data_IF_767445013293
#
_entry.id   IF_767445013293
#
_cell.length_a   1.000
_cell.length_b   1.000
_cell.length_c   1.000
_cell.angle_alpha   90.00
_cell.angle_beta   90.00
_cell.angle_gamma   90.00
#
_symmetry.space_group_name_H-M   'P 1'
#
loop_
_entity.id
_entity.type
_entity.pdbx_description
1 polymer ?
#
# COMPACT_ATOMS: atom_id res chain seq x y z
N UNK A 1 10.50 11.26 -80.03
CA UNK A 1 11.46 10.00 -79.38
C UNK A 1 11.71 10.44 -77.73
N UNK A 2 10.56 10.81 -77.37
CA UNK A 2 10.06 10.94 -75.86
C UNK A 2 9.38 10.23 -74.94
N UNK A 3 8.35 9.33 -75.06
CA UNK A 3 7.63 8.37 -74.59
C UNK A 3 8.68 7.03 -74.00
N UNK A 4 9.22 6.17 -74.58
CA UNK A 4 10.06 5.15 -73.68
C UNK A 4 10.82 5.50 -72.74
N UNK A 5 11.32 7.09 -72.32
CA UNK A 5 12.03 7.25 -70.99
C UNK A 5 11.47 6.81 -70.17
N UNK A 6 9.86 7.84 -70.18
CA UNK A 6 9.49 7.70 -69.08
C UNK A 6 8.92 6.59 -68.61
N UNK A 7 8.83 5.77 -69.25
CA UNK A 7 8.52 4.13 -69.08
C UNK A 7 9.25 3.51 -67.91
N UNK A 8 10.18 3.57 -68.29
CA UNK A 8 11.83 3.12 -67.37
C UNK A 8 11.92 3.77 -66.49
N UNK A 9 11.64 5.03 -66.41
CA UNK A 9 11.73 5.40 -65.00
C UNK A 9 10.37 5.01 -63.95
N UNK A 10 8.94 5.14 -64.57
CA UNK A 10 7.95 4.80 -63.79
C UNK A 10 8.23 3.16 -63.33
N UNK A 11 8.74 1.98 -64.04
CA UNK A 11 8.70 0.95 -63.35
C UNK A 11 10.12 0.64 -62.29
N UNK A 12 11.60 1.56 -62.60
CA UNK A 12 12.28 1.99 -61.25
C UNK A 12 11.74 2.05 -59.94
N UNK A 13 10.58 3.11 -60.18
CA UNK A 13 10.37 3.72 -59.10
C UNK A 13 9.51 3.42 -58.37
N UNK A 14 8.33 2.39 -59.07
CA UNK A 14 7.41 1.10 -58.32
C UNK A 14 8.29 -0.31 -58.30
N UNK A 15 8.96 -0.66 -58.62
CA UNK A 15 10.36 -1.88 -58.20
C UNK A 15 10.95 -1.35 -56.59
N UNK A 16 11.38 -0.44 -56.76
CA UNK A 16 11.72 0.53 -55.40
C UNK A 16 11.50 0.59 -54.43
N UNK A 17 10.16 1.09 -54.56
CA UNK A 17 8.51 1.26 -53.33
C UNK A 17 8.37 -0.17 -52.93
N UNK A 18 8.46 -1.65 -53.95
CA UNK A 18 8.18 -2.97 -53.35
C UNK A 18 8.87 -3.27 -52.75
N UNK A 19 10.20 -2.78 -52.84
CA UNK A 19 11.28 -3.31 -51.57
C UNK A 19 11.02 -2.92 -50.52
N UNK A 20 10.67 -1.97 -50.03
CA UNK A 20 10.19 -1.26 -48.82
C UNK A 20 9.39 -2.11 -48.12
N UNK A 21 8.46 -3.01 -48.53
CA UNK A 21 7.21 -3.14 -47.50
C UNK A 21 7.98 -4.47 -47.33
N UNK A 22 8.92 -5.06 -47.47
CA UNK A 22 8.89 -6.34 -46.89
C UNK A 22 10.24 -6.86 -45.42
N UNK A 23 10.00 -5.62 -44.96
CA UNK A 23 11.06 -5.56 -43.59
C UNK A 23 10.35 -5.64 -42.33
N UNK A 24 9.00 -6.09 -42.07
CA UNK A 24 8.33 -5.99 -40.92
C UNK A 24 7.67 -6.86 -39.99
N UNK A 25 8.07 -8.43 -40.59
CA UNK A 25 7.76 -9.51 -39.72
C UNK A 25 9.27 -9.61 -38.94
N UNK A 26 9.20 -9.28 -37.81
CA UNK A 26 10.44 -10.26 -37.33
C UNK A 26 10.43 -11.28 -36.90
N UNK A 27 11.33 -12.47 -36.55
CA UNK A 27 11.46 -13.74 -36.42
C UNK A 27 10.82 -13.88 -35.18
N UNK A 28 10.44 -13.08 -34.63
CA UNK A 28 9.30 -13.21 -33.15
C UNK A 28 7.94 -13.29 -33.18
N UNK A 29 7.36 -14.09 -32.22
CA UNK A 29 6.05 -14.19 -31.42
C UNK A 29 5.73 -13.53 -30.49
N UNK A 30 5.27 -12.86 -30.44
CA UNK A 30 4.65 -12.41 -28.72
C UNK A 30 3.44 -13.69 -28.74
N UNK A 31 3.33 -14.14 -27.29
CA UNK A 31 2.37 -15.14 -27.19
C UNK A 31 2.24 -14.44 -26.16
N UNK A 32 0.45 -13.86 -25.83
CA UNK A 32 0.52 -13.94 -24.41
C UNK A 32 0.32 -14.92 -23.88
N UNK A 33 0.57 -14.48 -22.28
CA UNK A 33 0.68 -16.01 -21.41
C UNK A 33 -0.39 -15.32 -19.96
N UNK A 34 -1.02 -16.20 -19.55
CA UNK A 34 -1.73 -15.85 -18.22
C UNK A 34 -1.35 -17.04 -17.36
N UNK A 35 -1.06 -16.77 -16.24
CA UNK A 35 -0.65 -17.50 -15.32
C UNK A 35 -1.61 -17.15 -13.65
N UNK A 36 -2.43 -18.24 -13.57
CA UNK A 36 -3.44 -18.05 -12.09
C UNK A 36 -1.91 -18.02 -10.81
N UNK A 37 -1.87 -17.05 -9.90
CA UNK A 37 -1.40 -17.25 -9.04
C UNK A 37 -2.35 -17.59 -7.49
N UNK A 38 -2.49 -18.44 -7.20
CA UNK A 38 -3.66 -18.85 -5.94
C UNK A 38 -3.12 -17.61 -4.54
N UNK A 39 -4.33 -17.56 -4.27
CA UNK A 39 -4.69 -16.27 -2.77
C UNK A 39 -3.42 -17.30 -1.56
N UNK A 40 -3.13 -16.23 -0.78
CA UNK A 40 -1.91 -17.25 0.38
C UNK A 40 -2.91 -17.49 1.01
N UNK A 41 -4.33 -17.10 1.43
CA UNK A 41 -5.09 -17.91 2.36
C UNK A 41 -6.01 -18.72 1.87
N UNK A 42 -6.16 -20.05 2.07
CA UNK A 42 -7.39 -20.77 1.43
C UNK A 42 -8.26 -20.36 2.30
N UNK A 43 -9.32 -19.56 1.74
CA UNK A 43 -11.14 -19.46 1.95
C UNK A 43 -11.80 -20.28 1.72
N UNK A 44 -11.73 -21.20 1.22
CA UNK A 44 -13.01 -22.43 0.59
C UNK A 44 -14.11 -22.44 1.30
N UNK A 45 -13.62 -22.40 2.91
CA UNK A 45 -14.62 -22.61 3.98
C UNK A 45 -14.92 -21.85 4.41
N UNK A 46 -15.16 -20.35 3.99
CA UNK A 46 -15.83 -19.16 4.31
C UNK A 46 -16.53 -18.56 3.12
N UNK A 47 -18.21 -18.83 3.48
CA UNK A 47 -18.87 -17.93 2.44
C UNK A 47 -19.28 -16.39 2.03
N UNK A 48 -18.58 -15.82 3.46
CA UNK A 48 -18.90 -14.55 4.04
C UNK A 48 -17.52 -13.71 4.77
N UNK A 49 -17.47 -12.32 4.41
CA UNK A 49 -16.63 -11.42 5.51
C UNK A 49 -17.22 -10.25 5.92
N UNK A 50 -16.57 -10.32 7.17
CA UNK A 50 -16.55 -9.15 7.63
C UNK A 50 -15.75 -8.04 8.13
N UNK A 51 -15.63 -7.27 7.62
CA UNK A 51 -14.46 -6.25 7.77
C UNK A 51 -14.93 -5.50 8.89
N UNK A 52 -14.01 -5.67 10.24
CA UNK A 52 -14.26 -5.19 11.84
C UNK A 52 -13.94 -4.07 11.58
N UNK A 53 -13.52 -3.44 13.27
CA UNK A 53 -13.32 -2.02 13.53
C UNK A 53 -11.43 -2.50 13.22
N UNK A 54 -10.46 -1.29 13.20
CA UNK A 54 -8.72 -1.03 13.17
C UNK A 54 -8.74 -0.33 14.02
N UNK A 55 -7.48 -0.79 14.90
CA UNK A 55 -6.82 -0.62 16.13
C UNK A 55 -6.40 0.85 15.27
N UNK A 56 -6.52 2.26 16.08
CA UNK A 56 -5.99 3.34 14.69
C UNK A 56 -4.97 4.04 16.04
N UNK A 57 -3.17 4.53 15.12
CA UNK A 57 -2.89 5.39 15.78
C UNK A 57 -2.20 6.55 14.65
N UNK A 58 -2.45 7.85 15.10
CA UNK A 58 -2.08 8.84 13.96
C UNK A 58 -1.69 10.08 14.59
N UNK A 59 -0.97 11.01 14.43
CA UNK A 59 -0.44 12.06 14.59
C UNK A 59 -0.87 13.00 13.74
N UNK A 60 -2.37 12.45 12.93
CA UNK A 60 -3.08 13.86 12.52
C UNK A 60 -4.37 13.80 12.44
N UNK A 61 -5.22 14.60 11.83
CA UNK A 61 -6.84 14.29 12.53
C UNK A 61 -7.32 13.87 11.27
N UNK A 62 -7.39 12.40 11.46
CA UNK A 62 -7.93 11.14 10.41
C UNK A 62 -8.96 10.21 10.97
N UNK A 63 -9.77 9.97 10.97
CA UNK A 63 -10.49 8.63 11.19
C UNK A 63 -9.65 7.43 10.59
N UNK A 64 -8.89 6.66 11.17
CA UNK A 64 -8.68 5.88 10.04
C UNK A 64 -9.32 4.38 10.07
N UNK A 65 -9.93 3.95 11.14
CA UNK A 65 -10.80 2.81 11.23
C UNK A 65 -11.54 2.63 10.25
N UNK A 66 -12.50 4.05 10.29
CA UNK A 66 -13.56 4.46 9.16
C UNK A 66 -13.30 4.73 7.70
N UNK A 67 -12.24 5.34 7.71
CA UNK A 67 -11.58 5.56 5.88
C UNK A 67 -11.34 4.00 5.43
N UNK A 68 -10.31 3.08 6.22
CA UNK A 68 -9.82 1.44 6.26
C UNK A 68 -11.37 0.83 6.30
N UNK A 69 -11.83 0.77 6.68
CA UNK A 69 -13.57 -0.13 6.84
C UNK A 69 -14.06 -0.13 5.44
N UNK A 70 -14.13 0.96 5.29
CA UNK A 70 -15.06 1.79 4.14
C UNK A 70 -13.84 1.19 2.96
N UNK A 71 -12.93 1.50 2.75
CA UNK A 71 -11.82 1.18 1.11
C UNK A 71 -11.80 -0.51 0.96
N UNK A 72 -11.76 -1.65 2.28
CA UNK A 72 -11.52 -2.78 2.48
C UNK A 72 -13.27 -3.49 2.23
N UNK A 73 -14.11 -2.71 2.33
CA UNK A 73 -15.56 -3.71 2.26
C UNK A 73 -15.41 -3.22 0.52
N UNK A 74 -15.21 -1.98 0.75
CA UNK A 74 -15.21 -1.95 -0.76
C UNK A 74 -14.50 -2.76 -2.58
N UNK A 75 -13.15 -2.93 -2.06
CA UNK A 75 -12.50 -3.58 -2.45
C UNK A 75 -12.90 -5.06 -2.52
N UNK A 76 -13.39 -5.79 -1.32
CA UNK A 76 -13.73 -7.09 -1.18
C UNK A 76 -14.75 -7.20 -1.85
N UNK A 77 -15.84 -6.54 -2.31
CA UNK A 77 -16.92 -6.48 -3.22
C UNK A 77 -17.11 -6.81 -4.50
N UNK A 78 -15.57 -5.76 -5.04
CA UNK A 78 -15.17 -5.85 -6.42
C UNK A 78 -14.26 -7.07 -6.41
N UNK A 79 -13.38 -7.44 -5.88
CA UNK A 79 -12.52 -8.47 -6.07
C UNK A 79 -12.58 -9.51 -5.44
N UNK A 80 -13.24 -9.54 -4.23
CA UNK A 80 -13.44 -11.13 -3.93
C UNK A 80 -14.58 -11.93 -4.38
N UNK A 81 -14.71 -13.17 -4.06
CA UNK A 81 -16.17 -14.00 -4.10
C UNK A 81 -16.75 -14.29 -2.69
N UNK A 82 -16.18 -13.68 -1.59
CA UNK A 82 -17.05 -13.41 -0.04
C UNK A 82 -18.31 -12.76 -0.32
N UNK A 83 -19.06 -12.53 0.32
CA UNK A 83 -20.31 -11.82 0.46
C UNK A 83 -19.61 -10.79 1.64
N UNK A 84 -19.91 -9.62 1.24
CA UNK A 84 -19.38 -8.78 1.97
C UNK A 84 -20.30 -8.43 3.25
N UNK A 85 -20.10 -8.57 4.77
CA UNK A 85 -21.36 -8.19 4.98
C UNK A 85 -21.05 -6.63 5.55
N UNK A 86 -22.51 -5.46 4.97
CA UNK A 86 -22.47 -4.24 5.39
C UNK A 86 -23.02 -4.06 7.16
N UNK A 87 -21.97 -3.67 7.53
CA UNK A 87 -22.52 -3.77 9.48
C UNK A 87 -21.23 -2.63 9.63
N UNK A 88 -21.52 -2.20 10.56
CA UNK A 88 -20.68 -1.27 11.18
C UNK A 88 -20.65 -1.77 12.86
N UNK A 89 -19.15 -2.04 13.11
CA UNK A 89 -18.77 -2.89 14.24
C UNK A 89 -18.23 -1.59 15.33
N UNK A 90 -18.43 -1.39 16.39
CA UNK A 90 -17.90 -0.65 17.15
C UNK A 90 -16.72 -0.32 17.51
N UNK A 91 -16.42 0.71 17.53
CA UNK A 91 -14.83 0.86 17.12
C UNK A 91 -13.97 0.06 18.57
N UNK A 92 -12.66 -0.82 17.77
CA UNK A 92 -11.99 -1.29 18.77
C UNK A 92 -11.22 -0.22 19.82
N UNK A 93 -10.41 1.20 19.44
CA UNK A 93 -9.58 1.53 20.15
C UNK A 93 -8.71 2.86 18.94
N UNK A 94 -8.94 4.35 19.26
CA UNK A 94 -8.64 5.39 18.88
C UNK A 94 -7.22 5.23 19.75
N UNK A 95 -5.92 4.99 19.69
CA UNK A 95 -4.81 5.76 19.96
C UNK A 95 -3.80 6.62 19.53
N UNK A 96 -4.46 7.37 18.94
CA UNK A 96 -3.69 8.93 18.20
C UNK A 96 -3.43 9.76 19.45
N UNK A 97 -2.82 10.61 19.33
CA UNK A 97 -2.16 11.25 20.31
C UNK A 97 -3.01 12.19 21.14
N UNK A 98 -3.86 12.92 20.16
CA UNK A 98 -5.40 13.47 21.05
C UNK A 98 -6.39 12.45 22.02
N UNK A 99 -6.52 11.19 20.84
CA UNK A 99 -6.95 10.47 22.19
C UNK A 99 -6.73 9.87 23.37
N UNK A 100 -5.42 9.75 23.12
CA UNK A 100 -4.77 9.21 24.04
C UNK A 100 -4.28 10.33 25.53
N UNK A 101 -4.29 11.63 24.97
CA UNK A 101 -4.47 12.89 25.72
C UNK A 101 -6.05 13.16 26.73
N UNK A 102 -6.85 13.04 25.66
CA UNK A 102 -8.18 13.19 26.15
C UNK A 102 -8.49 12.16 27.12
N UNK A 103 -8.44 10.85 27.01
CA UNK A 103 -8.64 9.44 27.78
C UNK A 103 -8.00 9.37 28.76
N UNK A 104 -7.12 10.19 29.47
CA UNK A 104 -5.87 10.31 30.28
C UNK A 104 -4.96 9.26 30.46
N UNK A 105 -4.81 8.32 29.55
CA UNK A 105 -4.36 7.53 29.22
C UNK A 105 -2.98 7.36 29.07
N UNK A 106 -2.43 8.82 28.23
CA UNK A 106 -0.84 9.53 28.50
C UNK A 106 -0.25 9.15 30.30
N UNK A 107 -1.07 9.90 31.14
CA UNK A 107 -1.01 9.79 32.48
C UNK A 107 -0.57 8.64 32.87
N UNK A 108 -1.54 7.68 32.85
CA UNK A 108 -1.18 6.69 33.42
C UNK A 108 -0.12 6.08 33.13
N UNK A 109 0.33 6.17 31.70
CA UNK A 109 1.46 5.67 30.95
C UNK A 109 2.65 6.42 31.80
N UNK A 110 2.78 7.81 32.14
CA UNK A 110 4.13 8.23 32.79
C UNK A 110 4.10 8.11 34.03
N UNK A 111 3.02 7.75 34.78
CA UNK A 111 2.67 6.61 35.87
C UNK A 111 3.52 5.27 35.89
N UNK A 112 3.18 4.55 35.18
CA UNK A 112 3.60 3.25 34.90
C UNK A 112 5.43 2.95 34.42
N UNK A 113 5.42 3.82 33.90
CA UNK A 113 7.17 4.14 32.90
C UNK A 113 8.07 4.59 34.49
N UNK A 114 7.26 5.60 34.91
CA UNK A 114 7.79 5.85 36.48
C UNK A 114 8.00 5.16 37.48
N UNK A 115 7.07 3.90 37.73
CA UNK A 115 7.27 2.85 38.87
C UNK A 115 7.89 1.57 38.10
N UNK A 116 8.07 1.47 36.80
CA UNK A 116 8.69 0.66 36.16
C UNK A 116 10.29 1.16 36.53
N UNK A 117 11.15 2.46 36.16
CA UNK A 117 12.30 2.38 36.64
C UNK A 117 12.23 2.49 37.78
N UNK A 118 11.57 2.95 39.02
CA UNK A 118 11.68 2.85 40.50
C UNK A 118 11.97 1.39 40.87
N UNK A 119 11.94 0.11 40.33
CA UNK A 119 11.88 -1.12 40.32
C UNK A 119 12.87 -1.63 39.79
N UNK A 120 13.24 -1.18 38.78
CA UNK A 120 14.26 -1.70 38.23
C UNK A 120 14.09 -2.64 36.84
N UNK A 121 13.30 -2.44 36.30
CA UNK A 121 12.69 -3.41 35.40
C UNK A 121 12.40 -2.80 34.35
N UNK A 122 13.26 -1.80 34.30
CA UNK A 122 13.70 -1.56 32.79
C UNK A 122 12.93 -0.55 32.26
N UNK A 123 13.38 0.59 31.20
CA UNK A 123 12.34 1.40 30.53
C UNK A 123 11.61 0.85 29.64
N UNK A 124 10.29 0.94 29.70
CA UNK A 124 9.04 0.52 28.55
C UNK A 124 8.89 2.07 27.80
N UNK A 125 9.06 1.78 26.46
CA UNK A 125 8.90 3.12 25.74
C UNK A 125 7.33 3.34 25.35
N UNK A 126 6.85 4.75 25.49
CA UNK A 126 5.35 5.10 25.11
C UNK A 126 4.73 3.91 24.28
N UNK A 127 5.54 3.60 23.13
CA UNK A 127 5.18 2.73 21.74
C UNK A 127 4.98 1.57 21.93
N UNK A 128 5.99 1.23 22.46
CA UNK A 128 5.98 -0.84 23.23
C UNK A 128 4.86 -0.56 24.22
N UNK A 129 4.17 0.15 25.28
CA UNK A 129 2.91 0.13 25.63
C UNK A 129 1.58 0.28 24.96
N UNK A 130 1.61 1.16 24.09
CA UNK A 130 0.84 1.02 22.85
C UNK A 130 0.67 -0.40 22.16
N UNK A 131 1.56 -0.52 22.09
CA UNK A 131 1.52 -1.72 21.16
C UNK A 131 1.44 -2.93 21.74
N UNK A 132 1.43 -2.78 23.54
CA UNK A 132 0.73 -4.25 23.66
C UNK A 132 -0.68 -3.93 24.12
N UNK A 133 -0.95 -2.78 24.89
CA UNK A 133 -2.15 -2.80 24.68
C UNK A 133 -3.18 -2.49 23.14
N UNK A 134 -2.72 -2.54 22.64
CA UNK A 134 -3.32 -3.01 21.16
C UNK A 134 -3.43 -4.17 20.71
N UNK A 135 -2.39 -4.83 21.57
CA UNK A 135 -1.98 -6.48 21.10
C UNK A 135 -3.36 -7.32 21.91
N UNK A 136 -3.25 -6.66 23.18
CA UNK A 136 -4.66 -7.06 24.14
C UNK A 136 -5.87 -7.96 23.24
N UNK A 137 -6.49 -5.78 22.15
CA UNK A 137 -7.43 -5.93 22.02
C UNK A 137 -8.06 -6.99 20.64
N UNK A 138 -6.38 -6.86 19.77
CA UNK A 138 -6.41 -8.02 18.59
C UNK A 138 -6.18 -9.10 19.01
N UNK A 139 -5.77 -9.42 19.89
CA UNK A 139 -5.57 -11.06 20.36
C UNK A 139 -6.55 -11.61 21.63
N UNK A 140 -8.24 -10.65 21.50
CA UNK A 140 -9.14 -11.84 22.25
C UNK A 140 -9.85 -12.59 21.89
N UNK A 141 -9.62 -12.99 21.62
CA UNK A 141 -10.37 -14.42 21.40
C UNK A 141 -12.12 -14.49 21.55
N UNK A 142 -12.08 -13.84 22.73
CA UNK A 142 -13.60 -14.21 23.02
C UNK A 142 -14.28 -12.97 22.51
N UNK A 143 -14.05 -12.08 22.29
CA UNK A 143 -14.82 -10.96 22.07
C UNK A 143 -14.88 -10.96 20.27
N UNK A 144 -13.70 -11.71 19.43
CA UNK A 144 -13.65 -11.82 18.30
C UNK A 144 -15.02 -13.68 17.77
N UNK A 145 -15.35 -14.34 18.92
CA UNK A 145 -15.82 -15.33 18.49
C UNK A 145 -17.44 -14.42 18.99
N UNK A 146 -17.55 -14.02 20.15
CA UNK A 146 -19.01 -13.21 20.03
C UNK A 146 -19.74 -12.78 18.70
N UNK A 147 -18.29 -11.70 18.50
CA UNK A 147 -18.48 -10.85 17.07
C UNK A 147 -18.88 -11.86 16.07
N UNK A 148 -18.05 -12.92 15.93
CA UNK A 148 -18.15 -14.44 15.27
C UNK A 148 -19.88 -14.71 14.70
N UNK A 149 -20.34 -15.02 15.90
CA UNK A 149 -21.77 -15.26 16.33
C UNK A 149 -22.87 -14.74 15.73
N UNK A 150 -22.97 -13.51 16.08
CA UNK A 150 -23.96 -12.10 15.94
C UNK A 150 -23.68 -12.45 13.99
N UNK A 151 -22.42 -12.32 13.71
CA UNK A 151 -22.56 -13.00 11.97
C UNK A 151 -22.61 -13.93 11.22
N UNK A 152 -22.64 -14.77 12.14
CA UNK A 152 -22.99 -16.28 11.59
C UNK A 152 -21.69 -16.99 10.93
N UNK A 153 -20.92 -16.46 11.84
CA UNK A 153 -19.31 -17.25 11.62
C UNK A 153 -18.36 -17.05 10.12
N UNK A 154 -18.24 -15.59 10.01
CA UNK A 154 -17.89 -14.96 8.57
C UNK A 154 -16.28 -15.50 9.09
N UNK A 155 -15.60 -14.96 7.78
CA UNK A 155 -14.01 -14.24 8.06
C UNK A 155 -13.90 -13.45 8.21
N UNK A 156 -13.29 -12.81 9.45
CA UNK A 156 -13.29 -11.45 10.24
C UNK A 156 -11.67 -10.83 9.75
N UNK A 157 -12.35 -9.45 9.06
CA UNK A 157 -10.41 -9.06 9.06
C UNK A 157 -10.69 -7.39 9.40
N UNK A 158 -9.75 -7.63 10.56
CA UNK A 158 -9.33 -6.27 11.40
C UNK A 158 -7.90 -5.76 11.08
N UNK A 159 -7.35 -5.44 12.45
CA UNK A 159 -6.12 -5.25 12.10
C UNK A 159 -5.75 -4.08 12.81
N UNK A 160 -4.47 -3.18 12.86
CA UNK A 160 -3.60 -2.07 13.71
C UNK A 160 -3.13 -1.14 12.07
N UNK A 161 -3.41 -0.04 12.73
CA UNK A 161 -3.00 0.77 11.66
C UNK A 161 -2.18 2.17 12.05
N UNK A 162 -1.19 2.43 11.67
CA UNK A 162 -0.33 3.72 12.04
C UNK A 162 -0.26 4.57 10.99
N UNK A 163 -0.40 5.55 11.08
CA UNK A 163 -0.19 6.73 10.18
C UNK A 163 0.41 8.01 10.88
N UNK A 164 1.61 8.30 10.01
CA UNK A 164 2.12 9.16 11.04
C UNK A 164 2.99 10.13 9.44
N UNK A 165 2.85 11.18 9.62
CA UNK A 165 3.16 12.80 8.97
C UNK A 165 4.41 13.18 9.73
N UNK A 166 5.95 13.34 8.88
CA UNK A 166 6.88 13.85 9.78
C UNK A 166 7.40 14.73 8.28
N UNK A 167 8.09 15.56 9.40
CA UNK A 167 8.62 17.04 8.73
C UNK A 167 10.62 15.97 8.73
N UNK A 168 10.77 15.96 7.30
CA UNK A 168 11.55 15.98 6.59
C UNK A 168 12.93 16.73 6.43
N UNK A 169 13.89 17.67 6.99
CA UNK A 169 14.57 18.46 5.98
C UNK A 169 16.33 18.19 6.52
N UNK A 170 16.79 18.44 4.85
CA UNK A 170 18.26 17.90 4.55
C UNK A 170 18.58 18.33 3.51
N UNK A 171 19.98 18.60 3.77
CA UNK A 171 21.33 19.20 2.43
C UNK A 171 21.29 17.84 1.44
N UNK A 172 20.55 18.35 0.01
CA UNK A 172 20.71 17.37 -0.64
C UNK A 172 21.95 18.35 -1.67
N UNK A 173 22.84 16.98 -2.17
CA UNK A 173 24.17 17.50 -2.55
C UNK A 173 22.73 17.39 -4.15
N UNK A 174 23.53 18.27 -5.31
CA UNK A 174 22.90 17.65 -7.01
C UNK A 174 24.35 18.19 -7.52
N UNK A 175 24.96 17.02 -8.07
CA UNK A 175 26.19 17.89 -9.24
C UNK A 175 25.56 17.98 -10.20
N UNK A 176 25.76 19.14 -10.84
CA UNK A 176 25.56 20.01 -12.17
C UNK A 176 26.48 20.16 -13.54
N UNK A 177 26.56 20.07 -14.29
CA UNK A 177 27.55 20.16 -15.61
C UNK A 177 26.73 21.64 -15.99
N UNK A 178 28.27 22.41 -15.74
CA UNK A 178 27.70 24.07 -16.20
C UNK A 178 28.64 23.86 -17.14
N UNK A 179 28.60 25.03 -18.25
CA UNK A 179 29.43 25.31 -19.12
C UNK A 179 30.62 26.86 -18.66
N UNK A 180 31.80 26.77 -18.46
CA UNK A 180 32.12 27.87 -18.52
C UNK A 180 31.95 29.06 -19.55
N UNK A 181 32.70 30.51 -19.20
CA UNK A 181 32.89 31.18 -19.94
C UNK A 181 33.40 31.33 -21.54
N UNK A 182 33.95 29.92 -21.19
CA UNK A 182 35.49 29.02 -22.35
C UNK A 182 34.28 27.50 -23.20
N UNK A 183 33.17 27.77 -23.21
CA UNK A 183 32.64 26.60 -23.54
C UNK A 183 32.90 24.81 -23.15
N UNK A 184 33.77 25.59 -21.56
CA UNK A 184 34.36 23.60 -21.25
C UNK A 184 33.30 23.41 -20.25
N UNK A 185 33.08 22.32 -20.04
CA UNK A 185 31.88 21.61 -18.97
C UNK A 185 32.74 21.67 -17.65
N UNK A 186 32.01 22.16 -16.41
CA UNK A 186 32.70 22.14 -15.58
C UNK A 186 32.05 21.77 -14.72
N UNK A 187 32.25 20.80 -13.85
CA UNK A 187 31.01 19.85 -12.48
C UNK A 187 31.05 21.08 -11.35
N UNK A 188 29.80 21.71 -11.08
CA UNK A 188 29.96 22.49 -10.04
C UNK A 188 28.63 21.34 -9.23
N UNK A 189 29.40 21.80 -7.75
CA UNK A 189 28.47 20.30 -6.52
C UNK A 189 28.12 21.62 -6.14
N UNK A 190 26.32 21.47 -6.11
CA UNK A 190 25.53 22.66 -5.31
C UNK A 190 24.99 21.41 -3.96
N UNK A 191 25.28 22.13 -3.07
CA UNK A 191 24.28 21.76 -1.59
C UNK A 191 23.19 22.87 -1.39
N UNK A 192 21.94 21.97 -1.53
CA UNK A 192 20.61 22.97 -1.13
C UNK A 192 20.03 22.10 -0.15
N UNK A 193 19.63 22.78 0.73
CA UNK A 193 18.21 22.29 1.59
C UNK A 193 17.28 22.79 1.40
N UNK A 194 16.66 20.96 1.45
CA UNK A 194 15.30 20.77 1.04
C UNK A 194 14.37 20.70 2.24
N UNK A 195 13.27 20.74 2.56
CA UNK A 195 12.60 20.77 3.34
C UNK A 195 11.41 19.66 2.34
N UNK A 196 10.88 18.72 3.33
CA UNK A 196 9.99 17.44 2.84
C UNK A 196 9.29 16.53 3.72
N UNK A 197 7.87 16.95 3.28
CA UNK A 197 7.14 16.04 4.04
C UNK A 197 6.82 14.25 3.94
N UNK A 198 7.11 13.74 4.58
CA UNK A 198 7.03 12.14 4.64
C UNK A 198 6.08 11.67 5.26
N UNK A 199 5.26 10.82 4.77
CA UNK A 199 3.48 10.05 5.07
C UNK A 199 4.40 8.42 5.59
N UNK A 200 4.02 7.62 6.29
CA UNK A 200 4.16 6.43 6.41
C UNK A 200 2.97 5.91 6.89
N UNK A 201 2.41 5.36 5.96
CA UNK A 201 1.52 3.98 6.59
C UNK A 201 1.93 2.62 6.79
N UNK A 202 1.83 2.07 7.84
CA UNK A 202 2.10 0.66 8.59
C UNK A 202 0.91 0.49 8.58
N UNK A 203 0.14 -0.69 7.87
CA UNK A 203 -1.56 -1.69 8.30
C UNK A 203 -0.99 -2.97 8.79
N UNK A 204 -1.84 -3.56 9.21
CA UNK A 204 -1.13 -5.10 9.82
C UNK A 204 -2.48 -5.17 9.86
N UNK A 205 -2.70 -6.44 8.93
CA UNK A 205 -4.23 -6.92 9.05
C UNK A 205 -4.50 -8.13 9.45
N UNK A 206 -5.11 -8.99 10.35
CA UNK A 206 -5.28 -10.11 10.94
C UNK A 206 -6.65 -10.39 10.27
N UNK A 207 -6.41 -11.56 9.59
CA UNK A 207 -7.57 -12.26 9.38
C UNK A 207 -8.30 -13.51 10.81
N UNK A 208 -9.11 -13.53 10.84
CA UNK A 208 -9.79 -14.27 12.00
C UNK A 208 -11.03 -15.21 11.64
N UNK A 209 -10.79 -15.96 12.06
CA UNK A 209 -12.07 -16.83 12.04
C UNK A 209 -13.01 -16.76 13.17
N UNK A 210 -14.59 -16.19 12.93
CA UNK A 210 -15.73 -16.12 13.23
C UNK A 210 -15.98 -17.33 14.33
N UNK A 211 -15.83 -18.57 13.66
CA UNK A 211 -16.12 -19.33 14.56
C UNK A 211 -15.32 -19.89 16.26
N UNK A 212 -13.83 -19.74 16.01
CA UNK A 212 -13.59 -20.03 17.15
C UNK A 212 -12.64 -18.57 17.43
N UNK A 213 -12.92 -17.42 16.83
CA UNK A 213 -12.43 -16.32 17.42
C UNK A 213 -10.31 -16.36 16.96
N UNK A 214 -9.95 -17.10 16.69
CA UNK A 214 -8.70 -17.20 16.49
C UNK A 214 -8.43 -16.32 15.03
N UNK A 215 -6.87 -16.04 15.34
CA UNK A 215 -5.75 -15.53 14.28
C UNK A 215 -5.59 -16.70 13.12
N UNK A 216 -6.06 -16.74 12.14
CA UNK A 216 -5.86 -17.74 11.34
C UNK A 216 -4.40 -17.24 10.05
N UNK A 217 -4.44 -16.01 10.12
CA UNK A 217 -3.22 -15.03 9.29
C UNK A 217 -2.84 -13.86 9.20
N UNK A 218 -2.05 -13.47 9.59
CA UNK A 218 -1.69 -12.13 9.90
C UNK A 218 -0.66 -11.61 8.30
N UNK A 219 -0.81 -10.20 7.83
CA UNK A 219 0.50 -9.44 7.54
C UNK A 219 0.43 -8.11 7.95
N UNK A 220 1.55 -7.83 7.56
CA UNK A 220 1.93 -6.61 7.58
C UNK A 220 2.26 -5.71 6.47
N UNK A 221 2.06 -4.61 6.14
CA UNK A 221 2.66 -3.76 5.04
C UNK A 221 2.91 -2.39 5.66
N UNK A 222 4.44 -1.93 5.01
CA UNK A 222 4.61 -0.61 5.51
C UNK A 222 4.81 0.34 4.06
N UNK A 223 4.46 1.37 4.28
CA UNK A 223 4.60 2.48 2.47
C UNK A 223 4.79 3.51 3.11
N UNK A 224 5.72 4.03 2.40
CA UNK A 224 6.12 5.85 2.57
C UNK A 224 6.07 6.14 0.87
N UNK A 225 5.25 7.77 1.49
CA UNK A 225 5.35 8.62 0.00
C UNK A 225 6.46 10.07 0.96
N UNK A 226 7.14 10.58 -0.06
CA UNK A 226 7.87 12.13 0.38
C UNK A 226 7.43 12.83 -0.76
N UNK A 227 6.92 13.92 -0.37
CA UNK A 227 6.71 15.40 -1.17
C UNK A 227 7.51 16.55 -0.90
N UNK A 228 8.00 17.13 -1.63
CA UNK A 228 8.75 18.25 -1.51
C UNK A 228 7.70 19.42 -1.22
N UNK A 229 8.63 20.21 -0.55
CA UNK A 229 7.93 21.87 0.11
C UNK A 229 6.96 22.34 -0.68
N UNK A 230 6.94 22.20 -1.91
CA UNK A 230 6.01 22.98 -2.98
C UNK A 230 5.27 22.03 -3.15
N UNK A 231 4.49 20.75 -3.31
CA UNK A 231 3.78 20.20 -3.29
C UNK A 231 3.07 19.88 -2.16
N UNK A 232 1.87 20.44 -3.05
CA UNK A 232 0.68 20.39 -1.46
C UNK A 232 0.44 18.64 -1.72
N UNK A 233 0.22 18.26 -0.51
CA UNK A 233 -0.39 17.35 -0.10
C UNK A 233 -0.86 16.77 0.98
N UNK A 234 -2.68 16.45 1.36
CA UNK A 234 -3.06 16.69 2.57
C UNK A 234 -2.69 15.33 3.60
N UNK A 235 -2.74 15.25 4.73
CA UNK A 235 -2.86 13.95 5.31
C UNK A 235 -3.45 12.43 4.81
N UNK A 236 -4.92 13.25 4.81
CA UNK A 236 -6.11 12.50 3.84
C UNK A 236 -5.67 11.98 2.30
N UNK A 237 -5.42 12.62 1.73
CA UNK A 237 -4.62 12.23 0.27
C UNK A 237 -3.47 11.25 0.14
N UNK A 238 -2.64 11.62 1.05
CA UNK A 238 -1.75 11.01 0.98
C UNK A 238 -1.53 9.22 1.73
N UNK A 239 -2.90 9.42 2.71
CA UNK A 239 -3.46 8.45 3.09
C UNK A 239 -3.54 7.53 2.33
N UNK A 240 -4.82 7.74 1.28
CA UNK A 240 -5.18 7.24 0.31
C UNK A 240 -4.17 6.68 -1.13
N UNK A 241 -3.41 7.31 -1.32
CA UNK A 241 -2.45 7.14 -1.91
C UNK A 241 -1.03 6.52 -1.58
N UNK A 242 -1.08 5.65 -0.11
CA UNK A 242 -0.19 4.90 0.40
C UNK A 242 -1.02 3.55 0.85
N UNK A 243 -2.70 3.80 0.98
CA UNK A 243 -3.58 2.17 0.90
C UNK A 243 -3.65 2.03 -0.74
N UNK A 244 -3.73 2.97 -1.65
CA UNK A 244 -3.14 2.48 -3.08
C UNK A 244 -2.04 0.99 -3.65
N UNK A 245 -1.60 1.61 -2.99
CA UNK A 245 -0.18 0.87 -2.91
C UNK A 245 -0.03 -0.47 -2.13
N UNK A 246 -0.55 -0.68 -0.77
CA UNK A 246 -0.87 -1.55 -0.09
C UNK A 246 -1.98 -2.85 -0.35
N UNK A 247 -3.07 -1.98 -1.16
CA UNK A 247 -3.88 -2.87 -1.59
C UNK A 247 -3.80 -4.15 -2.53
N UNK A 248 -3.16 -3.94 -3.33
CA UNK A 248 -2.63 -5.22 -4.48
C UNK A 248 -2.11 -6.42 -3.81
N UNK A 249 -1.56 -5.71 -3.12
CA UNK A 249 -0.91 -7.02 -1.91
C UNK A 249 -1.84 -7.49 -0.98
N UNK A 250 -2.64 -6.67 -0.20
CA UNK A 250 -3.97 -7.44 0.66
C UNK A 250 -4.71 -8.19 -0.27
N UNK A 251 -5.29 -7.42 -1.38
CA UNK A 251 -5.97 -8.48 -2.08
C UNK A 251 -5.04 -9.89 -2.60
N UNK A 252 -4.20 -10.19 -3.01
CA UNK A 252 -3.19 -11.45 -2.84
C UNK A 252 -3.39 -12.21 -2.04
N UNK A 253 -3.85 -11.72 -0.67
CA UNK A 253 -4.03 -12.59 0.29
C UNK A 253 -5.37 -13.10 0.52
N UNK A 254 -6.60 -12.60 0.01
CA UNK A 254 -7.68 -13.42 0.21
C UNK A 254 -8.17 -13.30 -1.44
N UNK A 255 -7.57 -13.34 -2.50
CA UNK A 255 -8.02 -13.30 -3.81
C UNK A 255 -7.13 -14.34 -5.00
N UNK A 256 -7.26 -15.14 -5.43
CA UNK A 256 -6.67 -15.34 -6.42
C UNK A 256 -5.68 -14.62 -7.99
N UNK A 257 -5.08 -14.18 -7.54
CA UNK A 257 -4.72 -13.36 -9.24
C UNK A 257 -3.97 -13.90 -9.90
N UNK A 258 -4.74 -12.76 -11.56
CA UNK A 258 -3.82 -13.48 -12.78
C UNK A 258 -2.64 -12.69 -13.02
N UNK A 259 -1.44 -13.37 -12.89
CA UNK A 259 -0.54 -12.72 -13.90
C UNK A 259 -0.55 -12.59 -15.13
N UNK A 260 -0.56 -11.30 -15.93
CA UNK A 260 -0.59 -11.16 -17.55
C UNK A 260 0.77 -10.81 -17.86
N UNK A 261 1.34 -11.69 -18.65
CA UNK A 261 2.67 -11.42 -19.15
C UNK A 261 2.87 -11.45 -20.85
N UNK A 262 3.56 -11.24 -21.57
CA UNK A 262 4.32 -11.74 -22.85
C UNK A 262 5.27 -12.62 -22.90
N UNK A 263 5.33 -13.60 -23.67
CA UNK A 263 6.75 -14.26 -23.75
C UNK A 263 6.98 -14.45 -25.61
N UNK A 264 8.22 -13.87 -25.75
CA UNK A 264 8.55 -14.10 -27.08
C UNK A 264 9.35 -15.13 -27.30
N UNK A 265 8.61 -15.72 -28.50
CA UNK A 265 9.04 -16.64 -29.14
C UNK A 265 9.52 -16.53 -30.60
N UNK A 266 11.26 -17.46 -30.37
CA UNK A 266 11.54 -17.18 -31.98
C UNK A 266 10.77 -18.15 -33.44
N UNK A 267 10.91 -17.64 -34.17
CA UNK A 267 9.63 -18.75 -34.80
C UNK A 267 10.52 -19.01 -35.89
#
# INVERSE_FOLDING_TARGET
>A
MGLARHRRFAAGVALSLLCFTACAAGPYVEVPIEIPIDAKLDLSDYGRVLVGSFVSQTNENLDLDSETSRLLRNQLRLNSRLAVIEAEVEPLGDFSDAALEASGLAEQFDDMAAEAVAIGDGEISRQEWIDLEQDKLLEDEEYWRQLGEEFEEPLIISGRLRFAAEERSGFSRRDRYVRDSFNRPRLVRSTQFQERNAYTLTAEFYFIDGASGRTIHRERFTEEVIFGRDEESSALSSYFELMDRILPNFLSVVTPQTFRGTRILLR
#
